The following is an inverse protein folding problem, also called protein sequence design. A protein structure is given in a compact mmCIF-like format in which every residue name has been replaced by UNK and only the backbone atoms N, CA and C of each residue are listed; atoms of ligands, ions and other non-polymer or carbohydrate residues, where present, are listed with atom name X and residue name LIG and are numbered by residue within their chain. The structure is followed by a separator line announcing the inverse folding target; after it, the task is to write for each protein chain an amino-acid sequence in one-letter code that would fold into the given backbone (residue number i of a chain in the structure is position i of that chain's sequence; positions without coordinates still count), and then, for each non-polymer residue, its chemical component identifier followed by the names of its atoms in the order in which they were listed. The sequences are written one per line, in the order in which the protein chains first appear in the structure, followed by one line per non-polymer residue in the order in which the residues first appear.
data_IF_632800666865
#
_entry.id   IF_632800666865
#
_cell.length_a   1.000
_cell.length_b   1.000
_cell.length_c   1.000
_cell.angle_alpha   90.00
_cell.angle_beta   90.00
_cell.angle_gamma   90.00
#
_symmetry.space_group_name_H-M   'P 1'
#
loop_
_entity.id
_entity.type
_entity.pdbx_description
1 polymer ?
#
# COMPACT_ATOMS: atom_id res chain seq x y z
N UNK A 1 23.92 54.87 10.72
CA UNK A 1 24.30 53.26 10.80
C UNK A 1 24.15 52.45 9.69
N UNK A 2 25.44 52.23 9.22
CA UNK A 2 25.90 51.88 8.00
C UNK A 2 25.70 50.41 7.51
N UNK A 3 25.26 50.11 6.09
CA UNK A 3 24.87 49.18 5.67
C UNK A 3 25.60 47.89 5.32
N UNK A 4 25.12 46.46 5.33
CA UNK A 4 25.79 45.72 4.47
C UNK A 4 27.00 44.80 5.09
N UNK A 5 26.90 43.95 5.54
CA UNK A 5 28.02 42.61 5.70
C UNK A 5 28.04 42.05 4.87
N UNK A 6 29.50 41.57 4.60
CA UNK A 6 30.09 40.88 3.23
C UNK A 6 29.61 39.46 3.42
N UNK A 7 29.11 39.25 2.11
CA UNK A 7 28.48 37.34 1.40
C UNK A 7 29.97 37.31 1.07
N UNK A 8 30.86 35.80 1.73
CA UNK A 8 31.77 35.06 1.40
C UNK A 8 31.87 34.44 2.09
N UNK A 9 31.52 32.98 1.98
CA UNK A 9 32.71 32.17 2.06
C UNK A 9 31.64 30.35 1.68
N UNK A 10 31.92 30.29 0.60
CA UNK A 10 30.89 29.10 0.44
C UNK A 10 32.60 28.29 -0.08
N UNK A 11 32.26 26.73 0.62
CA UNK A 11 33.06 25.52 0.12
C UNK A 11 34.49 25.41 0.13
N UNK A 12 34.79 24.84 1.48
CA UNK A 12 36.32 23.64 1.46
C UNK A 12 36.25 22.80 2.57
N UNK A 13 36.25 21.47 2.82
CA UNK A 13 36.98 20.64 2.11
C UNK A 13 36.00 19.32 2.34
N UNK A 14 35.59 18.96 1.00
CA UNK A 14 35.39 17.36 1.03
C UNK A 14 36.59 16.34 0.81
N UNK A 15 37.43 15.90 1.35
CA UNK A 15 38.47 14.99 1.09
C UNK A 15 38.79 14.65 2.74
N UNK A 16 37.84 12.84 2.24
CA UNK A 16 38.96 11.62 2.67
C UNK A 16 38.15 10.68 2.53
N UNK A 17 38.28 9.61 1.42
CA UNK A 17 37.71 8.45 0.97
C UNK A 17 38.52 7.40 1.55
N UNK A 18 37.92 6.21 2.38
CA UNK A 18 38.18 5.04 2.83
C UNK A 18 39.09 4.02 1.98
N UNK A 19 40.29 4.04 2.18
CA UNK A 19 40.90 2.55 1.41
C UNK A 19 40.21 1.39 1.63
N UNK A 20 40.34 0.61 0.14
CA UNK A 20 39.78 -0.67 0.95
C UNK A 20 40.71 -2.06 0.52
N UNK A 21 40.73 -2.63 1.31
CA UNK A 21 40.79 -4.33 1.35
C UNK A 21 42.03 -4.93 0.91
N UNK A 22 42.33 -5.51 1.75
CA UNK A 22 43.06 -7.26 1.54
C UNK A 22 43.03 -7.84 3.05
N UNK A 23 42.36 -9.30 3.24
CA UNK A 23 42.58 -10.39 2.51
C UNK A 23 41.89 -11.25 3.01
N UNK A 24 40.98 -12.06 1.75
CA UNK A 24 41.07 -13.29 1.44
C UNK A 24 41.73 -14.65 2.74
N UNK A 25 40.49 -15.18 2.99
CA UNK A 25 41.53 -16.98 3.24
C UNK A 25 40.09 -18.02 2.94
N UNK A 26 40.46 -19.06 2.09
CA UNK A 26 39.58 -19.98 1.98
C UNK A 26 39.61 -21.40 2.94
N UNK A 27 38.92 -21.90 2.44
CA UNK A 27 38.73 -23.63 2.96
C UNK A 27 37.77 -23.71 4.19
N UNK A 28 36.78 -24.09 4.20
CA UNK A 28 36.82 -25.91 4.33
C UNK A 28 35.07 -26.40 4.28
N UNK A 29 34.75 -27.11 3.17
CA UNK A 29 33.62 -27.86 3.26
C UNK A 29 34.60 -29.50 3.83
N UNK A 30 34.39 -30.26 4.18
CA UNK A 30 33.54 -31.38 3.67
C UNK A 30 32.11 -31.82 4.40
N UNK A 31 31.55 -32.05 3.31
CA UNK A 31 30.36 -33.61 3.59
C UNK A 31 29.27 -34.09 4.98
N UNK A 32 28.41 -34.25 4.31
CA UNK A 32 27.75 -35.61 4.38
C UNK A 32 26.47 -36.19 5.33
N UNK A 33 25.25 -36.48 5.03
CA UNK A 33 24.13 -37.34 4.90
C UNK A 33 23.09 -36.90 5.07
N UNK A 34 22.32 -36.91 4.38
CA UNK A 34 20.97 -37.94 4.10
C UNK A 34 20.47 -38.72 4.96
N UNK A 35 19.29 -38.95 4.65
CA UNK A 35 18.03 -40.18 5.05
C UNK A 35 16.78 -39.03 6.33
N UNK A 36 15.74 -38.99 6.50
CA UNK A 36 14.72 -40.30 5.99
C UNK A 36 12.95 -39.50 5.44
N UNK A 37 12.51 -39.80 4.57
CA UNK A 37 11.59 -39.74 4.52
C UNK A 37 10.38 -40.89 5.60
N UNK A 38 8.91 -40.23 6.15
CA UNK A 38 8.61 -40.85 6.65
C UNK A 38 6.69 -40.39 6.21
N UNK A 39 6.02 -40.95 5.02
CA UNK A 39 4.72 -40.84 5.19
C UNK A 39 4.09 -41.78 6.71
N UNK A 40 2.87 -40.80 6.98
CA UNK A 40 1.95 -41.11 7.71
C UNK A 40 0.73 -40.84 6.90
N UNK A 41 0.14 -41.60 6.30
CA UNK A 41 -1.39 -41.89 5.60
C UNK A 41 -2.22 -42.38 7.16
N UNK A 42 -3.19 -41.99 7.52
CA UNK A 42 -4.28 -42.41 8.17
C UNK A 42 -5.62 -41.97 7.68
N UNK A 43 -6.22 -42.39 6.57
CA UNK A 43 -7.45 -42.63 6.48
C UNK A 43 -8.38 -43.49 7.80
N UNK A 44 -9.17 -42.40 8.29
CA UNK A 44 -10.50 -42.72 8.39
C UNK A 44 -12.10 -42.18 8.23
N UNK A 45 -12.60 -43.09 7.08
CA UNK A 45 -13.75 -43.04 7.17
C UNK A 45 -14.48 -42.78 8.31
N UNK A 46 -15.59 -42.09 8.36
CA UNK A 46 -17.18 -42.16 8.61
C UNK A 46 -18.22 -41.47 8.09
N UNK A 47 -19.01 -42.22 7.00
CA UNK A 47 -20.51 -41.73 6.82
C UNK A 47 -21.13 -41.13 7.80
N UNK A 48 -21.86 -40.39 7.51
CA UNK A 48 -23.72 -41.08 7.43
C UNK A 48 -24.54 -39.68 7.57
N UNK A 49 -25.76 -39.51 6.61
CA UNK A 49 -26.69 -38.63 6.61
C UNK A 49 -27.65 -38.71 8.03
N UNK A 50 -28.89 -37.73 7.75
CA UNK A 50 -29.87 -37.78 8.24
C UNK A 50 -30.55 -36.65 7.86
N UNK A 51 -32.12 -36.38 7.02
CA UNK A 51 -33.29 -35.66 7.06
C UNK A 51 -33.45 -34.25 7.16
N UNK A 52 -34.00 -33.60 6.34
CA UNK A 52 -35.27 -33.46 6.28
C UNK A 52 -35.81 -32.59 7.31
N UNK A 53 -36.11 -31.66 7.28
CA UNK A 53 -38.09 -31.40 7.33
C UNK A 53 -38.25 -29.95 7.15
N UNK A 54 -39.51 -30.21 6.20
CA UNK A 54 -40.00 -29.02 5.27
C UNK A 54 -41.30 -28.80 6.16
N UNK A 55 -41.85 -27.32 5.98
CA UNK A 55 -43.45 -26.78 5.59
C UNK A 55 -43.19 -25.16 6.09
N UNK A 56 -43.19 -24.50 5.07
CA UNK A 56 -44.78 -24.23 4.73
C UNK A 56 -45.99 -23.54 5.38
N UNK A 57 -46.08 -22.35 5.13
CA UNK A 57 -47.38 -21.62 4.69
C UNK A 57 -47.16 -20.20 4.52
N UNK A 58 -48.27 -19.65 3.13
CA UNK A 58 -48.82 -18.15 3.44
C UNK A 58 -48.74 -17.46 4.58
N UNK A 59 -49.04 -15.98 4.40
CA UNK A 59 -50.15 -15.69 4.03
C UNK A 59 -49.64 -13.78 3.55
N UNK A 60 -50.73 -13.51 2.79
CA UNK A 60 -50.81 -12.30 2.01
C UNK A 60 -51.50 -11.08 2.50
N UNK A 61 -51.14 -9.61 2.64
CA UNK A 61 -52.00 -8.49 2.78
C UNK A 61 -51.71 -7.79 1.98
N UNK A 62 -52.24 -6.95 1.16
CA UNK A 62 -52.34 -5.55 0.66
C UNK A 62 -52.60 -4.53 1.29
N UNK A 63 -51.68 -3.43 1.39
CA UNK A 63 -52.11 -1.85 0.73
C UNK A 63 -51.26 -1.28 1.12
N UNK A 64 -51.55 -0.24 -0.10
CA UNK A 64 -51.44 1.27 -0.51
C UNK A 64 -50.45 2.04 0.55
N UNK A 65 -49.62 2.89 -0.19
CA UNK A 65 -48.98 4.58 0.72
C UNK A 65 -48.31 5.01 0.00
N UNK A 66 -48.68 5.51 -0.97
CA UNK A 66 -47.88 6.81 -2.39
C UNK A 66 -47.04 7.46 -1.36
N UNK A 67 -45.42 7.76 -1.80
CA UNK A 67 -44.45 9.07 -1.25
C UNK A 67 -43.22 8.61 -1.29
N UNK A 68 -42.33 9.32 -1.53
CA UNK A 68 -42.00 9.87 -2.30
C UNK A 68 -40.61 8.95 -3.48
N UNK A 69 -40.11 9.04 -4.62
CA UNK A 69 -38.73 7.99 -5.27
C UNK A 69 -37.56 8.28 -4.57
N UNK A 70 -37.71 7.49 -3.63
CA UNK A 70 -35.88 7.68 -2.50
C UNK A 70 -35.32 6.91 -4.00
N UNK A 71 -34.27 7.44 -4.54
CA UNK A 71 -33.33 7.25 -5.17
C UNK A 71 -32.80 5.96 -4.49
N UNK A 72 -32.75 4.67 -4.89
CA UNK A 72 -32.30 4.17 -3.74
C UNK A 72 -30.93 3.69 -4.77
N UNK A 73 -29.72 4.30 -4.26
CA UNK A 73 -28.43 4.37 -4.64
C UNK A 73 -27.86 2.44 -4.01
N UNK A 74 -28.15 2.01 -5.10
CA UNK A 74 -27.72 0.95 -4.81
C UNK A 74 -26.27 0.62 -4.54
N UNK A 75 -26.24 0.64 -4.17
CA UNK A 75 -24.99 0.37 -3.10
C UNK A 75 -23.89 -1.32 -4.05
N UNK A 76 -23.38 -0.80 -4.79
CA UNK A 76 -23.01 -1.91 -5.61
C UNK A 76 -21.65 -2.39 -4.82
N UNK A 77 -22.10 -3.68 -4.49
CA UNK A 77 -21.22 -4.80 -4.05
C UNK A 77 -20.30 -5.10 -5.05
N UNK A 78 -18.94 -4.08 -4.79
CA UNK A 78 -17.32 -3.73 -5.21
C UNK A 78 -17.13 -5.63 -4.74
N UNK A 79 -16.42 -6.39 -5.73
CA UNK A 79 -15.83 -7.42 -5.52
C UNK A 79 -14.52 -7.08 -5.66
N UNK A 80 -13.71 -8.16 -4.48
CA UNK A 80 -12.43 -7.95 -4.55
C UNK A 80 -11.29 -7.37 -5.45
N UNK A 81 -12.23 -7.73 -6.70
CA UNK A 81 -11.18 -7.55 -8.42
C UNK A 81 -11.74 -6.16 -8.95
N UNK A 82 -12.91 -5.24 -8.34
CA UNK A 82 -13.45 -4.47 -9.01
C UNK A 82 -12.75 -3.10 -8.73
N UNK A 83 -11.33 -2.76 -7.93
CA UNK A 83 -11.24 -1.79 -7.76
C UNK A 83 -9.49 -1.67 -7.94
N UNK A 84 -8.87 -2.93 -8.83
CA UNK A 84 -7.85 -3.00 -9.18
C UNK A 84 -8.06 -2.06 -10.58
N UNK A 85 -6.45 -1.05 -10.71
CA UNK A 85 -6.62 -0.60 -12.12
C UNK A 85 -5.68 0.83 -11.80
N UNK A 86 -5.23 1.27 -13.09
CA UNK A 86 -4.47 2.45 -12.77
C UNK A 86 -5.15 3.64 -12.08
N UNK A 87 -4.90 4.30 -11.21
CA UNK A 87 -5.43 5.47 -11.06
C UNK A 87 -4.67 7.06 -10.92
N UNK A 88 -5.27 8.38 -11.73
CA UNK A 88 -4.41 9.56 -12.10
C UNK A 88 -4.74 10.18 -11.02
N UNK A 89 -3.52 10.75 -10.64
CA UNK A 89 -4.33 12.24 -9.59
C UNK A 89 -4.53 13.24 -10.58
N UNK A 90 -6.15 14.05 -10.36
CA UNK A 90 -6.57 15.02 -10.90
C UNK A 90 -5.45 16.38 -10.90
N UNK A 91 -5.26 16.03 -10.01
CA UNK A 91 -4.07 17.85 -9.92
C UNK A 91 -3.41 17.68 -10.72
N UNK A 92 -2.79 16.60 -10.99
CA UNK A 92 -1.74 16.10 -11.97
C UNK A 92 -1.54 15.91 -12.99
N UNK A 93 -2.46 16.17 -14.01
CA UNK A 93 -2.68 15.60 -15.39
C UNK A 93 -2.18 15.77 -16.39
N UNK A 94 -0.49 16.31 -15.84
CA UNK A 94 0.80 16.95 -16.73
C UNK A 94 1.48 15.12 -16.87
N UNK A 95 1.26 14.52 -16.00
CA UNK A 95 1.92 12.87 -15.76
C UNK A 95 1.69 11.97 -16.36
N UNK A 96 1.12 12.24 -18.04
CA UNK A 96 0.52 11.19 -18.81
C UNK A 96 0.85 9.63 -18.68
N UNK A 97 2.65 9.96 -17.92
CA UNK A 97 3.33 8.89 -18.27
C UNK A 97 3.27 7.94 -16.84
N UNK A 98 2.65 8.15 -15.67
CA UNK A 98 2.44 8.08 -14.28
C UNK A 98 3.91 7.49 -13.54
N UNK A 99 4.81 8.85 -13.87
CA UNK A 99 5.80 9.00 -13.29
C UNK A 99 5.58 8.97 -11.97
N UNK A 100 5.19 9.57 -10.88
CA UNK A 100 4.79 10.27 -10.20
C UNK A 100 3.56 10.05 -9.21
N UNK A 101 2.33 10.26 -10.38
CA UNK A 101 1.45 10.69 -9.31
C UNK A 101 0.52 10.04 -10.31
N UNK A 102 0.55 8.60 -10.69
CA UNK A 102 -0.70 7.56 -10.16
C UNK A 102 -0.24 6.27 -9.40
N UNK A 103 -1.31 5.65 -9.37
CA UNK A 103 -1.63 4.63 -8.25
C UNK A 103 -1.84 3.44 -8.76
N UNK A 104 -0.87 2.38 -9.19
CA UNK A 104 -1.58 0.47 -9.44
C UNK A 104 -2.13 0.27 -8.87
N UNK A 105 -3.54 0.17 -8.69
CA UNK A 105 -3.95 -0.51 -7.30
C UNK A 105 -3.76 -2.30 -7.72
N UNK A 106 -3.62 -2.98 -7.13
CA UNK A 106 -3.09 -4.47 -7.57
C UNK A 106 -3.76 -5.15 -6.38
N UNK A 107 -4.01 -6.78 -6.44
CA UNK A 107 -3.69 -7.93 -5.33
C UNK A 107 -2.31 -7.91 -5.13
N UNK A 108 -1.54 -7.43 -5.62
CA UNK A 108 -0.39 -7.67 -5.34
C UNK A 108 0.76 -6.18 -4.62
N UNK A 109 1.83 -6.14 -4.43
CA UNK A 109 2.55 -5.33 -4.40
C UNK A 109 3.35 -4.31 -5.76
N UNK A 110 2.07 -2.65 -5.51
CA UNK A 110 3.02 -2.08 -6.62
C UNK A 110 4.14 -1.16 -6.14
N UNK A 111 4.89 -0.13 -6.68
CA UNK A 111 5.11 0.89 -6.66
C UNK A 111 4.64 2.33 -6.08
N UNK A 112 5.07 3.32 -5.12
CA UNK A 112 4.32 4.43 -5.22
C UNK A 112 5.51 5.30 -5.02
N UNK A 113 5.52 6.28 -5.88
CA UNK A 113 6.24 7.81 -5.48
C UNK A 113 5.96 8.70 -4.50
N UNK A 114 7.38 8.84 -3.55
CA UNK A 114 7.27 9.92 -3.06
C UNK A 114 7.90 11.36 -2.64
N UNK A 115 8.55 11.10 -4.11
CA UNK A 115 9.29 12.43 -4.51
C UNK A 115 9.66 12.06 -5.62
N UNK A 116 9.80 12.86 -6.60
CA UNK A 116 9.89 12.41 -7.92
C UNK A 116 11.41 12.20 -8.26
N UNK A 117 11.91 11.21 -8.89
CA UNK A 117 13.10 11.14 -9.30
C UNK A 117 14.33 10.61 -7.67
N UNK A 118 13.61 10.51 -6.79
CA UNK A 118 14.41 10.29 -5.29
C UNK A 118 14.04 9.02 -4.55
N UNK A 119 12.46 9.55 -4.32
CA UNK A 119 12.20 8.56 -3.91
C UNK A 119 11.00 7.65 -3.48
N UNK A 120 10.92 6.29 -3.53
CA UNK A 120 10.03 5.14 -4.27
C UNK A 120 9.85 4.12 -2.69
N UNK A 121 8.52 3.89 -2.83
CA UNK A 121 8.35 2.81 -1.54
C UNK A 121 7.54 1.80 -2.55
N UNK A 122 7.40 0.31 -2.24
CA UNK A 122 6.30 -0.47 -2.61
C UNK A 122 5.44 -0.72 -1.33
N UNK A 123 4.59 -0.69 -1.79
CA UNK A 123 3.00 -0.59 -0.74
C UNK A 123 2.40 -2.12 -1.53
N UNK A 124 1.30 -2.67 -0.61
CA UNK A 124 0.01 -3.34 -0.93
C UNK A 124 -0.94 -2.94 -0.41
N UNK A 125 -2.08 -3.06 -1.19
CA UNK A 125 -3.37 -2.88 -1.16
C UNK A 125 -4.58 -3.92 -0.22
N UNK A 126 -5.42 -3.29 0.51
CA UNK A 126 -6.10 -4.23 0.89
C UNK A 126 -7.56 -3.63 1.12
N UNK A 127 -8.44 -4.50 0.61
CA UNK A 127 -10.41 -3.56 0.81
C UNK A 127 -10.80 -3.88 2.05
N UNK A 128 -11.20 -2.50 2.83
CA UNK A 128 -11.68 -2.21 4.07
C UNK A 128 -12.68 -2.17 3.66
N UNK A 129 -13.79 -2.53 3.58
CA UNK A 129 -15.35 -1.86 3.41
C UNK A 129 -15.24 -1.82 2.12
N UNK A 130 -15.56 -0.15 1.72
CA UNK A 130 -15.89 0.45 0.18
C UNK A 130 -14.32 0.97 0.08
N UNK A 131 -13.25 1.22 1.44
CA UNK A 131 -12.16 2.07 1.00
C UNK A 131 -11.21 1.07 0.86
N UNK A 132 -10.16 1.31 0.54
CA UNK A 132 -8.71 0.71 0.21
C UNK A 132 -7.51 1.20 0.65
N UNK A 133 -7.05 0.54 1.87
CA UNK A 133 -5.94 0.81 2.73
C UNK A 133 -4.61 0.08 1.69
N UNK A 134 -3.99 1.33 2.50
CA UNK A 134 -2.44 0.91 1.68
C UNK A 134 -1.60 1.09 2.74
N UNK A 135 -0.96 0.17 2.67
CA UNK A 135 0.40 -0.21 3.79
C UNK A 135 2.04 -0.36 2.69
N UNK A 136 2.42 0.07 3.72
CA UNK A 136 4.11 -0.13 3.61
C UNK A 136 4.55 -1.42 3.38
N UNK A 137 5.79 -1.64 2.61
CA UNK A 137 5.82 -3.07 2.45
C UNK A 137 7.57 -3.25 1.81
N UNK A 138 7.96 -2.00 1.82
CA UNK A 138 9.29 -1.93 1.81
C UNK A 138 10.20 -0.61 0.82
N UNK A 139 11.01 -0.62 1.17
CA UNK A 139 11.77 0.54 -0.05
C UNK A 139 11.76 -0.06 -1.13
N UNK A 140 11.65 0.61 -2.31
CA UNK A 140 11.93 0.12 -3.53
C UNK A 140 13.29 -0.02 -3.73
N UNK A 141 13.79 -0.80 -4.98
CA UNK A 141 15.58 -0.53 -5.35
C UNK A 141 15.56 0.76 -5.84
N UNK A 142 14.63 1.19 -6.80
CA UNK A 142 15.05 2.44 -7.42
C UNK A 142 15.27 3.56 -6.19
N UNK A 143 15.12 3.51 -5.05
CA UNK A 143 15.52 4.56 -3.46
C UNK A 143 17.08 4.33 -3.02
N UNK A 144 17.73 5.21 -3.78
CA UNK A 144 19.10 4.73 -2.85
C UNK A 144 19.36 5.64 -1.54
N UNK A 145 18.26 6.93 -0.92
CA UNK A 145 18.65 7.25 0.19
C UNK A 145 18.59 5.60 1.51
N UNK A 146 19.52 6.44 2.20
CA UNK A 146 19.72 5.31 3.54
C UNK A 146 19.67 6.24 4.85
N UNK A 147 19.00 7.35 4.32
CA UNK A 147 19.02 8.07 5.40
C UNK A 147 17.25 7.85 6.29
N UNK A 148 16.75 7.35 5.77
CA UNK A 148 15.61 7.13 6.18
C UNK A 148 15.34 5.76 6.32
N UNK A 149 14.73 5.68 8.18
CA UNK A 149 15.13 4.38 8.65
C UNK A 149 13.83 3.77 8.42
N UNK A 150 14.11 2.94 6.44
CA UNK A 150 13.21 1.63 6.46
C UNK A 150 13.13 0.94 7.29
N UNK A 151 13.72 0.29 7.65
CA UNK A 151 13.74 -1.24 8.84
C UNK A 151 13.02 -0.53 9.78
N UNK A 152 12.98 0.42 10.36
CA UNK A 152 12.39 0.61 11.38
C UNK A 152 10.45 1.17 11.20
N UNK A 153 10.09 1.09 9.83
CA UNK A 153 8.92 1.14 9.54
C UNK A 153 7.77 0.22 9.78
N UNK A 154 6.71 0.24 10.18
CA UNK A 154 5.69 -0.72 10.57
C UNK A 154 5.40 -0.98 9.01
N UNK A 155 5.16 -2.29 8.58
CA UNK A 155 4.08 -2.56 7.90
C UNK A 155 2.47 -2.83 7.54
N UNK A 156 2.13 -3.13 8.94
CA UNK A 156 1.18 -3.43 9.53
C UNK A 156 -0.06 -2.30 9.93
N UNK A 157 0.66 -1.20 9.71
CA UNK A 157 -0.16 0.15 9.91
C UNK A 157 -0.42 0.98 8.41
N UNK A 158 -1.68 1.12 8.11
CA UNK A 158 -1.87 2.17 6.60
C UNK A 158 -0.83 3.32 6.85
N UNK A 159 -0.39 3.07 5.60
CA UNK A 159 0.64 4.63 5.60
C UNK A 159 -0.69 5.68 4.63
N UNK A 160 -1.53 5.15 3.65
CA UNK A 160 -2.62 5.72 3.24
C UNK A 160 -4.15 5.20 2.66
N UNK A 161 -5.01 5.85 2.86
CA UNK A 161 -6.35 5.43 2.94
C UNK A 161 -6.86 5.74 1.19
N UNK A 162 -7.68 4.88 0.18
CA UNK A 162 -8.35 5.29 -1.06
C UNK A 162 -9.51 5.51 -0.61
N UNK A 163 -10.27 6.24 -0.29
CA UNK A 163 -11.67 6.56 -0.33
C UNK A 163 -12.63 6.84 -1.15
N UNK A 164 -13.84 5.84 -1.75
CA UNK A 164 -14.37 6.45 -2.66
C UNK A 164 -15.09 7.97 -2.59
N UNK A 165 -15.46 8.63 -3.63
CA UNK A 165 -16.24 9.80 -3.90
C UNK A 165 -17.30 9.64 -4.68
N UNK A 166 -18.45 10.68 -3.95
CA UNK A 166 -20.32 10.45 -5.02
C UNK A 166 -19.88 10.43 -6.60
N UNK A 167 -18.95 11.47 -6.99
CA UNK A 167 -18.81 11.56 -7.82
C UNK A 167 -17.85 10.15 -9.21
N UNK A 168 -17.69 9.49 -8.29
CA UNK A 168 -16.92 8.31 -9.04
C UNK A 168 -15.19 8.20 -8.69
N UNK A 169 -15.26 9.36 -8.36
CA UNK A 169 -13.75 9.73 -8.09
C UNK A 169 -13.36 8.45 -6.70
N UNK A 170 -11.76 8.93 -6.29
CA UNK A 170 -11.02 8.26 -5.13
C UNK A 170 -10.26 9.25 -4.20
N UNK A 171 -10.64 9.53 -3.24
CA UNK A 171 -9.36 10.47 -2.09
C UNK A 171 -8.74 9.50 -2.15
N UNK A 172 -7.32 10.24 -1.52
CA UNK A 172 -6.33 9.42 -0.67
C UNK A 172 -6.16 10.54 0.07
N UNK A 173 -6.12 9.94 1.18
CA UNK A 173 -5.67 10.67 2.51
C UNK A 173 -4.14 9.71 2.75
N UNK A 174 -3.13 10.65 3.26
CA UNK A 174 -2.02 10.63 3.33
C UNK A 174 -2.31 10.33 5.01
N UNK A 175 -1.56 9.25 5.76
CA UNK A 175 -1.59 9.62 7.15
C UNK A 175 0.08 9.70 7.51
N UNK A 176 0.98 8.28 6.75
CA UNK A 176 2.16 8.78 7.09
C UNK A 176 2.53 7.66 7.11
N UNK A 177 3.84 7.04 7.78
CA UNK A 177 4.85 6.09 8.20
C UNK A 177 4.29 5.80 9.39
N UNK A 178 4.38 4.60 10.29
CA UNK A 178 4.42 4.83 11.78
C UNK A 178 5.93 3.87 12.26
N UNK A 179 6.44 4.40 13.40
CA UNK A 179 7.56 3.35 14.08
C UNK A 179 6.99 3.48 15.68
N UNK A 180 7.17 2.45 16.31
CA UNK A 180 6.89 1.69 17.66
C UNK A 180 4.83 2.72 17.83
N UNK A 181 4.07 2.27 16.88
CA UNK A 181 2.58 2.90 17.18
C UNK A 181 2.40 4.15 17.04
N UNK A 182 3.14 4.88 16.67
CA UNK A 182 3.15 6.40 16.08
C UNK A 182 3.56 7.15 15.06
N UNK A 183 2.76 7.73 14.23
CA UNK A 183 3.34 8.34 13.25
C UNK A 183 4.61 8.90 13.47
N UNK A 184 5.48 8.41 12.33
CA UNK A 184 6.72 8.82 12.13
C UNK A 184 6.92 10.66 11.49
N UNK A 185 6.67 11.68 12.33
CA UNK A 185 6.44 12.72 12.14
C UNK A 185 7.18 13.44 11.03
N UNK A 186 8.61 13.21 11.03
CA UNK A 186 9.90 13.64 10.35
C UNK A 186 9.47 13.25 8.76
N UNK A 187 8.84 12.20 8.81
CA UNK A 187 8.46 11.26 7.37
C UNK A 187 7.24 11.55 7.02
N UNK A 188 6.47 11.70 7.55
CA UNK A 188 4.83 11.89 7.34
C UNK A 188 4.51 12.87 6.23
N UNK A 189 5.77 13.92 5.80
CA UNK A 189 5.30 14.51 4.69
C UNK A 189 5.28 14.36 3.36
N UNK A 190 6.40 12.86 3.08
CA UNK A 190 6.66 12.34 1.98
C UNK A 190 5.85 12.62 1.21
N UNK A 191 5.00 11.17 1.46
CA UNK A 191 3.50 11.03 0.43
C UNK A 191 2.55 12.25 0.34
N UNK A 192 2.28 13.24 1.35
CA UNK A 192 1.64 14.28 1.50
C UNK A 192 1.45 15.18 0.53
N UNK A 193 3.17 15.40 -0.29
CA UNK A 193 3.42 16.05 -1.23
C UNK A 193 3.23 15.61 -2.32
N UNK A 194 3.03 14.82 -2.51
CA UNK A 194 3.02 13.72 -4.02
C UNK A 194 1.64 12.85 -4.55
N UNK A 195 0.96 12.27 -3.41
CA UNK A 195 0.39 11.37 -3.67
C UNK A 195 -1.52 12.06 -3.11
N UNK A 196 -0.94 12.75 -1.94
CA UNK A 196 -2.42 12.92 -1.69
C UNK A 196 -3.23 13.80 -2.76
N UNK A 197 -4.62 13.48 -2.86
CA UNK A 197 -5.52 14.14 -3.59
C UNK A 197 -6.74 13.23 -4.18
N UNK A 198 -7.57 13.35 -4.98
CA UNK A 198 -8.55 12.92 -5.66
C UNK A 198 -7.71 12.28 -6.68
N UNK A 199 -8.31 11.02 -6.92
CA UNK A 199 -7.66 10.35 -8.22
C UNK A 199 -9.05 10.02 -9.04
N UNK A 200 -9.24 9.28 -10.49
CA UNK A 200 -9.71 9.39 -11.38
C UNK A 200 -8.58 8.08 -11.41
N UNK A 201 -9.98 6.47 -11.78
CA UNK A 201 -9.39 5.44 -12.89
C UNK A 201 -9.06 5.72 -14.29
N UNK A 202 -8.19 5.27 -14.68
CA UNK A 202 -7.62 5.42 -16.25
C UNK A 202 -8.91 4.84 -17.14
#
# INVERSE_FOLDING_TARGET
MRATIILLCLFLSITSCNDSKKENDADADPNQNAYQNTDQNSDQNLNTNSKENASQSNEDSQLNGLDPEKEVETKKNYSNGDFAGTYINTDHLEDYSCQCFCLEVTSSTSELCLKEDDLFINASFQKNGENIEIYYSGKSSRTSNEEIPWDKFETGTPIAVLSPEPNGTMKLDWKGFSIDGKIAVDYALYGKKTLEGTYKKK
#
